data_IF_496368725351
#
_entry.id   IF_496368725351
#
_cell.length_a   1.000
_cell.length_b   1.000
_cell.length_c   1.000
_cell.angle_alpha   90.00
_cell.angle_beta   90.00
_cell.angle_gamma   90.00
#
_symmetry.space_group_name_H-M   'P 1'
#
loop_
_entity.id
_entity.type
_entity.pdbx_description
1 polymer ?
#
# COMPACT_ATOMS: atom_id res chain seq x y z
N UNK A 1 -0.63 21.21 -33.47
CA UNK A 1 -0.59 19.83 -32.89
C UNK A 1 -1.88 18.96 -32.72
N UNK A 2 -1.73 17.74 -33.15
CA UNK A 2 -2.58 16.75 -32.64
C UNK A 2 -2.59 15.73 -31.70
N UNK A 3 -2.54 15.91 -30.83
CA UNK A 3 -2.82 15.16 -29.69
C UNK A 3 -2.77 13.68 -29.98
N UNK A 4 -1.67 12.56 -30.30
CA UNK A 4 -1.92 11.61 -29.82
C UNK A 4 -2.61 10.70 -29.12
N UNK A 5 -3.91 10.40 -29.26
CA UNK A 5 -4.40 9.78 -27.93
C UNK A 5 -3.61 8.37 -27.89
N UNK A 6 -3.58 7.80 -26.34
CA UNK A 6 -3.04 6.43 -26.29
C UNK A 6 -3.09 5.06 -27.01
N UNK A 7 -2.36 4.14 -27.74
CA UNK A 7 -2.00 3.47 -28.27
C UNK A 7 -3.37 2.15 -27.98
N UNK A 8 -3.85 1.75 -28.75
CA UNK A 8 -4.28 0.25 -28.39
C UNK A 8 -3.75 -0.67 -27.22
N UNK A 9 -2.53 -0.84 -27.23
CA UNK A 9 -1.49 -1.06 -26.10
C UNK A 9 -1.94 -0.62 -24.73
N UNK A 10 -1.71 0.86 -24.99
CA UNK A 10 -1.96 1.72 -23.74
C UNK A 10 -3.12 1.82 -23.24
N UNK A 11 -4.25 1.82 -23.97
CA UNK A 11 -5.37 1.30 -23.79
C UNK A 11 -5.37 -0.23 -22.79
N UNK A 12 -5.13 -0.79 -23.61
CA UNK A 12 -4.89 -2.60 -22.86
C UNK A 12 -4.69 -2.39 -21.27
N UNK A 13 -3.55 -2.02 -21.41
CA UNK A 13 -2.61 -1.58 -20.17
C UNK A 13 -3.53 -1.28 -18.86
N UNK A 14 -3.58 -0.10 -19.14
CA UNK A 14 -4.78 0.72 -18.52
C UNK A 14 -5.98 0.38 -17.90
N UNK A 15 -6.43 -0.48 -19.01
CA UNK A 15 -7.46 -1.35 -18.44
C UNK A 15 -7.14 -2.70 -17.83
N UNK A 16 -6.07 -3.44 -17.83
CA UNK A 16 -5.67 -4.53 -16.80
C UNK A 16 -5.53 -3.86 -15.63
N UNK A 17 -4.57 -2.93 -15.35
CA UNK A 17 -4.42 -2.15 -13.74
C UNK A 17 -5.70 -1.57 -13.27
N UNK A 18 -6.55 -0.93 -14.44
CA UNK A 18 -7.75 -0.29 -13.38
C UNK A 18 -8.58 -2.02 -12.97
N UNK A 19 -8.77 -3.14 -13.97
CA UNK A 19 -9.09 -4.11 -13.30
C UNK A 19 -8.78 -4.73 -12.50
N UNK A 20 -7.16 -5.31 -11.89
CA UNK A 20 -6.52 -5.19 -11.35
C UNK A 20 -6.83 -4.38 -9.62
N UNK A 21 -6.82 -2.96 -10.07
CA UNK A 21 -6.71 -2.61 -8.37
C UNK A 21 -8.47 -2.18 -7.88
N UNK A 22 -9.54 -2.46 -9.20
CA UNK A 22 -10.56 -2.86 -8.54
C UNK A 22 -11.27 -4.30 -7.86
N UNK A 23 -10.09 -5.40 -8.14
CA UNK A 23 -10.16 -6.34 -7.07
C UNK A 23 -9.75 -6.68 -6.13
N UNK A 24 -8.31 -5.45 -6.13
CA UNK A 24 -7.79 -5.91 -4.95
C UNK A 24 -8.91 -4.16 -3.94
N UNK A 25 -9.21 -3.66 -4.34
CA UNK A 25 -10.69 -2.83 -3.82
C UNK A 25 -11.37 -3.82 -2.90
N UNK A 26 -11.92 -4.78 -3.93
CA UNK A 26 -12.98 -5.19 -3.49
C UNK A 26 -12.66 -6.70 -2.63
N UNK A 27 -11.14 -6.57 -2.73
CA UNK A 27 -10.73 -7.80 -1.66
C UNK A 27 -10.23 -6.88 -0.22
N UNK A 28 -9.98 -6.18 0.10
CA UNK A 28 -9.84 -4.99 1.32
C UNK A 28 -11.53 -4.95 1.72
N UNK A 29 -12.47 -4.68 0.98
CA UNK A 29 -13.99 -4.69 1.18
C UNK A 29 -14.87 -5.63 1.61
N UNK A 30 -14.50 -7.29 1.21
CA UNK A 30 -14.79 -8.15 1.66
C UNK A 30 -14.22 -8.85 2.86
N UNK A 31 -12.58 -8.48 3.36
CA UNK A 31 -12.48 -8.48 4.63
C UNK A 31 -12.64 -7.41 5.59
N UNK A 32 -13.28 -6.69 5.64
CA UNK A 32 -13.74 -5.47 6.18
C UNK A 32 -14.99 -5.92 6.55
N UNK A 33 -15.70 -6.85 5.71
CA UNK A 33 -17.09 -7.43 6.28
C UNK A 33 -16.98 -8.68 7.06
N UNK A 34 -15.47 -9.38 6.95
CA UNK A 34 -14.98 -10.49 7.58
C UNK A 34 -15.83 -11.82 6.75
N UNK A 35 -15.78 -11.67 5.00
CA UNK A 35 -16.10 -12.50 4.14
C UNK A 35 -14.52 -13.01 4.21
N UNK A 36 -14.41 -13.81 4.62
CA UNK A 36 -12.78 -14.61 4.11
C UNK A 36 -12.65 -15.28 2.86
N UNK A 37 -13.85 -16.15 2.48
CA UNK A 37 -14.01 -16.68 1.47
C UNK A 37 -14.07 -16.03 0.36
N UNK A 38 -14.86 -14.83 -0.02
CA UNK A 38 -14.60 -14.00 -0.82
C UNK A 38 -13.62 -12.84 -1.20
N UNK A 39 -13.14 -12.68 -0.16
CA UNK A 39 -11.42 -11.83 -0.05
C UNK A 39 -10.68 -12.83 -0.77
N UNK A 40 -10.40 -13.99 -0.53
CA UNK A 40 -9.23 -15.57 -1.31
C UNK A 40 -9.90 -15.39 -3.07
N UNK A 41 -10.77 -15.75 -3.12
CA UNK A 41 -11.57 -15.43 -4.08
C UNK A 41 -11.23 -14.33 -5.43
N UNK A 42 -11.39 -13.16 -4.73
CA UNK A 42 -11.12 -11.94 -5.38
C UNK A 42 -9.82 -11.59 -5.55
N UNK A 43 -8.57 -11.98 -4.70
CA UNK A 43 -7.21 -11.90 -4.33
C UNK A 43 -6.55 -12.95 -5.71
N UNK A 44 -7.45 -14.27 -5.59
CA UNK A 44 -6.89 -14.77 -6.72
C UNK A 44 -7.30 -15.14 -8.51
N UNK A 45 -8.60 -13.70 -8.21
CA UNK A 45 -8.73 -13.51 -9.75
C UNK A 45 -8.30 -12.20 -9.80
N UNK A 46 -7.32 -11.34 -9.18
CA UNK A 46 -6.40 -10.18 -8.99
C UNK A 46 -5.12 -11.11 -9.55
N UNK A 47 -4.70 -12.20 -8.76
CA UNK A 47 -3.25 -12.71 -9.11
C UNK A 47 -3.61 -13.23 -10.57
N UNK A 48 -4.39 -14.03 -11.10
CA UNK A 48 -4.41 -14.57 -12.30
C UNK A 48 -4.60 -13.25 -13.42
N UNK A 49 -4.12 -12.13 -13.42
CA UNK A 49 -4.47 -11.29 -14.31
C UNK A 49 -3.02 -11.46 -15.06
N UNK A 50 -2.97 -10.97 -16.46
CA UNK A 50 -2.13 -11.78 -17.31
C UNK A 50 -0.95 -10.63 -16.86
N UNK A 51 0.28 -11.12 -17.09
CA UNK A 51 1.33 -10.15 -17.10
C UNK A 51 1.30 -9.00 -18.12
N UNK A 52 1.96 -7.65 -17.81
CA UNK A 52 1.74 -6.48 -19.11
C UNK A 52 2.95 -6.28 -18.87
N UNK A 53 3.03 -6.61 -20.79
CA UNK A 53 4.49 -6.28 -21.25
C UNK A 53 4.38 -4.64 -21.23
N UNK A 54 4.01 -3.83 -21.17
CA UNK A 54 3.76 -2.56 -21.26
C UNK A 54 4.72 -2.00 -19.99
N UNK A 55 3.89 -2.33 -18.78
CA UNK A 55 4.35 -1.83 -17.28
C UNK A 55 5.82 -2.90 -17.01
N UNK A 56 5.96 -3.75 -17.57
CA UNK A 56 6.61 -5.35 -16.82
C UNK A 56 6.19 -5.88 -15.57
N UNK A 57 5.02 -5.67 -15.38
CA UNK A 57 4.45 -5.86 -14.30
C UNK A 57 3.12 -7.16 -13.85
N UNK A 58 3.30 -7.54 -13.01
CA UNK A 58 1.99 -8.62 -12.43
C UNK A 58 0.61 -7.56 -11.84
N UNK A 59 -0.23 -7.14 -12.84
CA UNK A 59 -0.87 -6.11 -12.32
C UNK A 59 -1.62 -6.49 -10.94
N UNK A 60 -2.32 -8.15 -10.97
CA UNK A 60 -2.60 -8.30 -9.37
C UNK A 60 -1.22 -8.04 -8.16
N UNK A 61 -0.19 -8.63 -7.75
CA UNK A 61 0.67 -7.63 -7.05
C UNK A 61 0.83 -6.48 -6.82
N UNK A 62 1.30 -5.88 -7.97
CA UNK A 62 1.57 -4.65 -8.15
C UNK A 62 0.45 -3.70 -7.81
N UNK A 63 -0.94 -3.99 -7.73
CA UNK A 63 -1.86 -3.11 -7.45
C UNK A 63 -1.82 -3.41 -6.14
N UNK A 64 -1.93 -4.97 -5.10
CA UNK A 64 -1.95 -4.82 -4.13
C UNK A 64 -1.09 -3.96 -3.33
N UNK A 65 0.46 -4.07 -3.57
CA UNK A 65 1.52 -2.97 -3.17
C UNK A 65 1.15 -1.87 -3.50
N UNK A 66 0.68 -1.22 -4.51
CA UNK A 66 0.32 0.45 -4.77
C UNK A 66 -0.85 0.40 -4.03
N UNK A 67 -1.79 -0.22 -4.05
CA UNK A 67 -3.14 0.10 -2.89
C UNK A 67 -2.33 0.28 -0.85
N UNK A 68 -1.18 -0.44 -0.79
CA UNK A 68 -0.81 -0.25 0.49
C UNK A 68 -0.11 1.14 0.38
N UNK A 69 0.55 2.00 -0.49
CA UNK A 69 1.52 2.80 -0.54
C UNK A 69 0.68 4.00 -0.87
N UNK A 70 -0.24 4.26 -1.91
CA UNK A 70 -1.09 5.04 -1.77
C UNK A 70 -2.04 5.10 -0.02
N UNK A 71 -2.15 4.36 0.29
CA UNK A 71 -3.34 4.75 1.87
C UNK A 71 -2.28 4.90 2.73
N UNK A 72 -0.82 4.53 2.88
CA UNK A 72 -0.06 5.29 3.55
C UNK A 72 0.75 6.90 3.25
N UNK A 73 0.91 6.78 2.05
CA UNK A 73 1.19 8.16 1.61
C UNK A 73 0.31 9.22 1.85
N UNK A 74 -1.46 8.93 1.24
CA UNK A 74 -2.40 9.68 1.56
C UNK A 74 -2.59 10.03 3.19
N UNK A 75 -1.69 9.31 3.69
CA UNK A 75 -2.35 9.11 5.51
C UNK A 75 -1.08 10.33 5.65
N UNK A 76 -0.16 10.09 5.41
CA UNK A 76 0.81 11.10 5.57
C UNK A 76 1.03 12.52 5.54
N UNK A 77 0.12 12.84 4.03
CA UNK A 77 0.05 13.95 3.80
C UNK A 77 -1.13 14.80 4.39
N UNK A 78 -2.21 14.09 4.34
CA UNK A 78 -3.55 14.41 5.62
C UNK A 78 -3.34 14.43 6.96
N UNK A 79 -1.86 14.24 7.22
CA UNK A 79 -1.10 14.42 8.94
C UNK A 79 -1.35 16.21 9.42
N UNK A 80 -1.90 16.13 10.78
CA UNK A 80 -1.17 17.36 11.18
C UNK A 80 0.15 17.55 11.08
N UNK A 81 0.76 19.00 10.08
CA UNK A 81 2.22 19.35 10.55
C UNK A 81 2.18 19.22 11.92
N UNK A 82 3.88 18.83 12.07
CA UNK A 82 4.48 18.39 13.52
C UNK A 82 3.76 17.52 14.44
N UNK A 83 2.95 16.83 14.00
CA UNK A 83 2.09 15.53 14.89
C UNK A 83 3.18 14.31 14.31
N UNK A 84 4.11 13.71 14.97
CA UNK A 84 4.95 12.55 14.62
C UNK A 84 3.92 11.53 15.30
N UNK A 85 2.91 11.53 15.43
CA UNK A 85 2.10 10.14 16.16
C UNK A 85 1.92 8.95 15.31
N UNK A 86 1.80 9.04 13.83
CA UNK A 86 1.51 8.42 12.48
C UNK A 86 3.05 7.42 12.30
N UNK A 87 4.00 7.87 12.42
CA UNK A 87 5.50 6.94 12.60
C UNK A 87 5.32 6.17 13.68
N UNK A 88 4.86 6.35 14.77
CA UNK A 88 4.77 5.83 15.97
C UNK A 88 4.05 4.53 15.60
N UNK A 89 2.64 4.79 15.04
CA UNK A 89 1.44 3.99 14.56
C UNK A 89 2.50 3.17 13.32
N UNK A 90 2.85 3.34 12.63
CA UNK A 90 3.54 2.61 11.49
C UNK A 90 4.47 1.65 12.59
N UNK A 91 5.52 1.95 13.28
CA UNK A 91 6.12 1.44 14.20
C UNK A 91 5.58 0.17 15.21
N UNK A 92 4.43 0.49 15.26
CA UNK A 92 3.28 -0.31 16.43
C UNK A 92 2.91 -1.52 15.51
N UNK A 93 2.49 -1.18 14.30
CA UNK A 93 2.35 -1.56 13.43
C UNK A 93 3.11 -2.61 13.06
N UNK A 94 4.39 -2.50 12.32
CA UNK A 94 5.68 -3.41 12.30
C UNK A 94 5.60 -4.19 13.75
N UNK A 95 5.62 -4.25 14.45
CA UNK A 95 5.54 -4.89 16.00
C UNK A 95 4.71 -6.30 15.94
N UNK A 96 3.43 -5.83 14.92
CA UNK A 96 1.93 -6.88 15.13
C UNK A 96 1.90 -7.95 13.61
N UNK A 97 2.77 -7.34 12.90
CA UNK A 97 3.02 -8.25 11.74
C UNK A 97 4.43 -8.80 11.29
N UNK A 98 4.17 -10.39 10.37
CA UNK A 98 5.11 -10.47 10.37
C UNK A 98 5.29 -11.39 8.79
N UNK A 99 6.89 -11.66 8.52
CA UNK A 99 6.72 -11.93 7.43
C UNK A 99 6.37 -10.92 6.10
N UNK A 100 6.20 -11.21 5.06
CA UNK A 100 6.04 -10.81 3.60
C UNK A 100 5.20 -9.29 4.24
N UNK A 101 4.30 -9.05 5.09
CA UNK A 101 3.80 -8.02 5.74
C UNK A 101 4.71 -7.18 6.47
N UNK A 102 5.53 -7.35 6.95
CA UNK A 102 6.88 -6.75 7.23
C UNK A 102 7.51 -6.02 6.64
N UNK A 103 7.92 -7.02 6.39
CA UNK A 103 8.68 -6.73 4.43
C UNK A 103 8.14 -5.48 3.94
N UNK A 104 6.78 -5.58 3.37
CA UNK A 104 6.58 -4.84 2.80
C UNK A 104 6.75 -3.35 3.46
N UNK A 105 5.93 -3.54 4.94
CA UNK A 105 5.82 -1.97 5.92
C UNK A 105 7.57 -1.21 6.12
N UNK A 106 8.59 -2.21 6.00
CA UNK A 106 9.99 -2.04 5.94
C UNK A 106 10.36 -1.51 4.36
N UNK A 107 10.13 -1.93 3.70
CA UNK A 107 9.83 -1.47 2.59
C UNK A 107 9.25 0.00 1.71
N UNK A 108 8.36 0.27 1.88
CA UNK A 108 7.60 1.37 2.58
C UNK A 108 8.45 2.55 3.45
N UNK A 109 8.49 1.82 3.99
CA UNK A 109 9.61 3.24 5.49
C UNK A 109 10.70 3.54 4.72
N UNK A 110 11.10 2.55 4.20
CA UNK A 110 12.44 3.07 3.00
C UNK A 110 12.28 4.04 1.53
N UNK A 111 10.42 3.63 0.96
CA UNK A 111 10.44 4.82 -0.16
C UNK A 111 10.02 6.16 0.55
N UNK A 112 9.21 6.11 1.73
CA UNK A 112 9.03 7.35 2.76
C UNK A 112 10.25 8.05 3.05
N UNK A 113 11.19 7.31 3.83
CA UNK A 113 12.66 7.92 3.90
C UNK A 113 13.48 8.67 2.65
N UNK A 114 13.29 8.03 1.62
CA UNK A 114 13.97 8.53 0.10
C UNK A 114 13.13 9.90 -0.04
N UNK A 115 11.71 10.05 -0.20
CA UNK A 115 11.17 10.89 -0.32
C UNK A 115 10.55 12.01 0.49
N UNK A 116 11.26 11.94 1.71
CA UNK A 116 10.56 12.76 2.83
C UNK A 116 10.29 13.81 2.29
N UNK A 117 11.26 14.92 1.87
CA UNK A 117 11.22 15.96 1.20
C UNK A 117 10.43 16.66 0.52
N UNK A 118 9.85 15.66 -0.45
CA UNK A 118 8.55 15.64 -1.12
C UNK A 118 7.18 15.36 -0.50
N UNK A 119 6.96 14.74 0.61
CA UNK A 119 5.75 14.01 1.30
C UNK A 119 6.17 15.18 2.56
N UNK A 120 6.95 16.43 2.79
CA UNK A 120 7.02 17.33 3.87
C UNK A 120 7.55 16.45 5.47
N UNK A 121 7.97 15.28 5.20
CA UNK A 121 8.37 14.78 6.29
C UNK A 121 9.91 15.43 7.19
N UNK A 122 9.34 15.51 8.10
CA UNK A 122 10.56 16.42 9.01
C UNK A 122 12.19 15.25 9.02
N UNK A 123 13.07 15.82 9.53
CA UNK A 123 14.52 15.54 9.86
C UNK A 123 14.02 14.39 11.08
N UNK A 124 13.19 14.52 11.85
CA UNK A 124 12.83 13.51 13.37
C UNK A 124 12.33 11.91 12.66
N UNK A 125 11.54 12.59 11.92
CA UNK A 125 10.21 11.47 11.17
C UNK A 125 11.28 10.45 10.24
N UNK A 126 11.89 11.05 9.10
CA UNK A 126 13.14 10.93 8.34
C UNK A 126 14.03 9.52 9.00
N UNK A 127 14.53 9.73 9.89
CA UNK A 127 15.26 9.18 10.92
C UNK A 127 14.63 8.36 11.38
N UNK A 128 13.37 8.44 11.90
CA UNK A 128 12.42 7.14 12.79
C UNK A 128 12.07 6.17 11.28
N UNK A 129 11.89 6.79 10.04
CA UNK A 129 11.55 5.93 8.92
C UNK A 129 12.81 4.96 8.57
N UNK A 130 14.30 5.82 8.30
CA UNK A 130 14.76 4.91 8.63
C UNK A 130 15.18 4.00 9.34
N UNK A 131 14.92 3.83 10.40
CA UNK A 131 15.40 3.12 11.46
C UNK A 131 14.47 1.79 11.34
N UNK A 132 12.45 1.91 11.15
CA UNK A 132 12.12 1.13 10.29
C UNK A 132 12.16 0.26 9.47
N UNK A 133 12.98 0.71 8.61
CA UNK A 133 13.29 0.47 7.01
C UNK A 133 14.66 -0.33 7.09
N UNK A 134 15.40 0.01 8.12
CA UNK A 134 16.32 -0.92 8.60
C UNK A 134 17.65 -1.17 6.72
N UNK A 135 17.31 -2.62 6.07
CA UNK A 135 18.31 -2.25 5.13
C UNK A 135 17.89 -2.95 3.89
N UNK A 136 16.01 -2.64 4.10
CA UNK A 136 15.34 -2.24 2.58
C UNK A 136 15.44 -1.30 1.56
N UNK A 137 15.80 -1.90 0.18
CA UNK A 137 16.16 -0.75 -0.75
C UNK A 137 15.02 -0.18 -1.19
N UNK A 138 15.02 0.75 -1.44
CA UNK A 138 13.63 1.88 -1.71
C UNK A 138 13.37 1.62 -3.20
N UNK A 139 14.54 1.13 -3.76
CA UNK A 139 14.31 0.91 -5.29
C UNK A 139 13.88 -0.97 -5.54
N UNK A 140 14.04 -1.25 -4.83
CA UNK A 140 13.73 -2.86 -5.29
C UNK A 140 12.00 -2.73 -5.23
N UNK A 141 11.56 -3.69 -6.01
CA UNK A 141 9.99 -3.51 -6.41
C UNK A 141 9.24 -5.12 -5.60
N UNK A 142 8.80 -5.00 -4.70
CA UNK A 142 8.12 -6.19 -4.23
C UNK A 142 7.37 -6.79 -4.77
N UNK A 143 6.53 -6.75 -5.43
CA UNK A 143 5.38 -6.81 -6.14
C UNK A 143 5.78 -7.31 -7.63
N UNK A 144 6.89 -7.64 -8.13
CA UNK A 144 7.83 -7.73 -9.11
C UNK A 144 8.05 -9.55 -9.09
N UNK A 145 8.69 -9.30 -8.00
CA UNK A 145 9.67 -10.65 -7.83
C UNK A 145 8.55 -12.01 -7.51
N UNK A 146 7.73 -11.96 -7.15
CA UNK A 146 6.14 -13.05 -6.42
C UNK A 146 5.75 -13.91 -7.47
N UNK A 147 6.83 -15.17 -7.07
CA UNK A 147 6.41 -17.07 -7.47
C UNK A 147 4.70 -16.73 -7.71
N UNK A 148 4.62 -17.35 -9.14
CA UNK A 148 3.07 -17.77 -9.37
C UNK A 148 2.21 -18.39 -8.63
N UNK A 149 2.58 -19.10 -7.81
CA UNK A 149 1.94 -20.00 -6.80
C UNK A 149 1.61 -19.11 -5.39
N UNK A 150 2.60 -17.84 -5.13
CA UNK A 150 2.29 -17.19 -4.13
C UNK A 150 1.66 -15.88 -4.64
N UNK A 151 1.20 -15.29 -5.62
CA UNK A 151 0.90 -14.39 -5.89
C UNK A 151 -0.94 -14.36 -5.35
N UNK A 152 -1.44 -15.16 -5.38
CA UNK A 152 -3.20 -15.20 -4.50
C UNK A 152 -2.86 -14.51 -3.12
N UNK A 153 -2.20 -15.47 -2.77
CA UNK A 153 -1.74 -15.16 -0.94
C UNK A 153 -0.92 -13.68 -1.06
N UNK A 154 -0.11 -13.65 -1.93
CA UNK A 154 0.58 -11.79 -1.43
C UNK A 154 -0.19 -10.62 -1.25
N UNK A 155 -1.44 -10.87 -3.03
CA UNK A 155 -2.44 -9.90 -3.02
C UNK A 155 -3.32 -9.89 -1.59
N UNK A 156 -4.05 -11.05 -1.43
CA UNK A 156 -4.71 -11.32 0.17
C UNK A 156 -3.73 -10.64 1.35
N UNK A 157 -2.49 -11.00 1.60
CA UNK A 157 -1.56 -10.70 2.47
C UNK A 157 -1.57 -9.34 2.72
N UNK A 158 -1.44 -8.36 1.20
CA UNK A 158 -1.18 -6.69 1.76
C UNK A 158 -2.71 -6.44 1.68
N UNK A 159 -3.71 -6.87 1.13
CA UNK A 159 -5.13 -6.42 1.76
C UNK A 159 -5.56 -6.42 2.91
N UNK A 160 -5.07 -7.37 3.49
CA UNK A 160 -5.07 -7.40 5.04
C UNK A 160 -4.23 -6.02 5.71
N UNK A 161 -3.25 -5.84 4.94
CA UNK A 161 -2.30 -5.57 5.96
C UNK A 161 -2.79 -3.49 5.54
N UNK A 162 -3.61 -3.53 3.98
CA UNK A 162 -4.02 -2.62 4.18
C UNK A 162 -5.19 -2.02 4.71
N UNK A 163 -6.00 -3.22 5.29
CA UNK A 163 -7.28 -2.99 6.01
C UNK A 163 -6.82 -2.84 7.76
N UNK A 164 -5.31 -2.95 8.55
CA UNK A 164 -5.21 -3.27 8.80
C UNK A 164 -4.56 -1.81 9.01
N UNK A 165 -3.78 -1.12 8.15
CA UNK A 165 -3.30 0.15 8.16
C UNK A 165 -4.35 1.22 8.29
N UNK A 166 -5.56 1.20 7.66
CA UNK A 166 -6.29 2.26 7.71
C UNK A 166 -6.92 2.06 8.86
N UNK A 167 -7.30 0.58 9.24
CA UNK A 167 -8.16 0.88 10.94
C UNK A 167 -7.41 1.48 12.23
N UNK A 168 -6.19 1.04 11.94
CA UNK A 168 -5.10 1.56 12.80
C UNK A 168 -5.03 3.42 13.25
N UNK A 169 -4.74 3.71 12.05
CA UNK A 169 -4.33 4.95 11.37
C UNK A 169 -5.71 5.94 11.51
N UNK A 170 -6.33 5.62 11.19
CA UNK A 170 -8.49 5.67 10.95
C UNK A 170 -8.60 6.37 12.53
N UNK A 171 -8.30 5.04 13.47
CA UNK A 171 -8.34 5.35 14.72
C UNK A 171 -7.64 6.42 15.69
N UNK A 172 -6.66 6.92 14.79
CA UNK A 172 -5.32 7.83 15.64
C UNK A 172 -6.32 9.00 15.20
N UNK A 173 -6.94 9.43 13.79
CA UNK A 173 -6.88 11.02 13.41
C UNK A 173 -8.12 10.84 14.47
N UNK A 174 -9.05 9.84 14.38
CA UNK A 174 -10.51 9.73 15.20
C UNK A 174 -10.65 10.24 16.64
N UNK A 175 -9.37 10.17 17.09
CA UNK A 175 -8.87 10.00 18.80
C UNK A 175 -8.69 11.67 18.77
N UNK A 176 -7.83 12.31 18.31
CA UNK A 176 -7.33 13.30 18.22
C UNK A 176 -8.59 14.66 18.16
N UNK A 177 -9.39 14.68 17.02
CA UNK A 177 -10.79 14.91 16.63
C UNK A 177 -11.41 15.48 18.06
N UNK A 178 -11.66 14.42 18.91
CA UNK A 178 -12.34 14.30 19.53
C UNK A 178 -11.40 15.09 20.82
N UNK A 179 -10.32 15.05 20.95
CA UNK A 179 -9.90 15.81 22.41
C UNK A 179 -9.57 17.40 22.24
N UNK A 180 -9.42 17.77 20.89
CA UNK A 180 -9.51 19.31 20.63
C UNK A 180 -10.65 19.98 20.69
N UNK A 181 -11.94 19.31 20.75
CA UNK A 181 -13.46 19.98 21.21
C UNK A 181 -13.62 20.37 22.55
N UNK A 182 -12.88 19.70 23.74
CA UNK A 182 -12.96 20.13 25.31
C UNK A 182 -12.03 21.15 25.72
N UNK A 183 -11.98 22.32 25.38
CA UNK A 183 -11.01 23.54 26.20
C UNK A 183 -11.90 24.55 25.75
#
# INVERSE_FOLDING_TARGET
>A
MRGGGPSAEQDASLAGMAAAANLVHKTVEALARGDEDRARRLAAQAAARPFDEHEEIWPGPWAAHYALFERVTDLVEDWPEGDHAWVGALADLMGRVSGRQLDELRHLAAVLDQDARLLSVDDDEARRLRRLAGDADPLAEPSIGVPEDERADYVLDLSRLVLLVRTRLEELLLDDVTQDGGS
#
